data_IF_590887805569
#
_entry.id   IF_590887805569
#
_cell.length_a   1.000
_cell.length_b   1.000
_cell.length_c   1.000
_cell.angle_alpha   90.00
_cell.angle_beta   90.00
_cell.angle_gamma   90.00
#
_symmetry.space_group_name_H-M   'P 1'
#
loop_
_entity.id
_entity.type
_entity.pdbx_description
1 polymer ?
#
# COMPACT_ATOMS: atom_id res chain seq x y z
N UNK A 1 -4.05 -12.72 2.62
CA UNK A 1 -3.25 -12.17 1.07
C UNK A 1 -3.48 -10.27 1.82
N UNK A 2 -2.87 -9.88 0.96
CA UNK A 2 -2.69 -8.22 0.90
C UNK A 2 -3.98 -7.40 1.08
N UNK A 3 -5.12 -8.13 0.77
CA UNK A 3 -6.22 -7.24 0.52
C UNK A 3 -6.61 -7.94 2.03
N UNK A 4 -6.40 -8.45 2.42
CA UNK A 4 -7.45 -8.77 3.85
C UNK A 4 -6.07 -8.01 4.98
N UNK A 5 -5.27 -7.97 4.68
CA UNK A 5 -4.36 -7.44 5.59
C UNK A 5 -4.65 -5.86 5.80
N UNK A 6 -4.70 -5.55 4.52
CA UNK A 6 -5.29 -4.04 4.24
C UNK A 6 -6.20 -3.78 4.83
N UNK A 7 -7.23 -4.29 4.89
CA UNK A 7 -8.30 -4.45 5.56
C UNK A 7 -8.53 -4.16 7.30
N UNK A 8 -7.26 -5.34 7.53
CA UNK A 8 -7.82 -5.72 8.92
C UNK A 8 -6.26 -4.32 9.90
N UNK A 9 -6.00 -3.92 8.97
CA UNK A 9 -4.41 -2.98 9.55
C UNK A 9 -4.16 -1.37 9.17
N UNK A 10 -5.41 -1.10 7.78
CA UNK A 10 -5.18 0.23 7.43
C UNK A 10 -5.99 1.10 8.76
N UNK A 11 -5.79 2.33 9.15
CA UNK A 11 -6.66 3.00 10.51
C UNK A 11 -7.01 4.65 9.37
N UNK A 12 -8.06 4.99 9.54
CA UNK A 12 -8.71 6.22 9.19
C UNK A 12 -8.00 7.33 9.93
N UNK A 13 -6.84 8.42 9.29
CA UNK A 13 -6.38 9.17 10.27
C UNK A 13 -7.31 9.69 10.35
N UNK A 14 -7.24 10.76 11.81
CA UNK A 14 -8.32 11.46 13.04
C UNK A 14 -8.09 12.79 12.30
N UNK A 15 -7.21 13.32 11.70
CA UNK A 15 -7.58 14.55 10.79
C UNK A 15 -8.17 14.67 9.65
N UNK A 16 -7.99 13.49 9.08
CA UNK A 16 -9.00 12.89 7.86
C UNK A 16 -10.49 12.89 7.90
N UNK A 17 -10.79 12.28 8.76
CA UNK A 17 -12.17 11.61 9.52
C UNK A 17 -12.52 12.91 9.81
N UNK A 18 -12.27 13.67 10.73
CA UNK A 18 -12.54 15.27 11.20
C UNK A 18 -13.03 16.36 10.04
N UNK A 19 -11.86 16.15 8.98
CA UNK A 19 -12.23 16.93 7.93
C UNK A 19 -13.39 16.20 6.71
N UNK A 20 -13.62 14.97 6.75
CA UNK A 20 -14.40 14.22 6.13
C UNK A 20 -13.60 14.25 4.86
N UNK A 21 -12.01 13.88 4.78
CA UNK A 21 -11.07 13.96 3.51
C UNK A 21 -11.38 12.07 3.10
N UNK A 22 -12.47 11.64 2.06
CA UNK A 22 -11.41 10.44 1.30
C UNK A 22 -10.78 10.32 0.10
N UNK A 23 -10.59 9.40 -0.79
CA UNK A 23 -10.11 9.05 -2.12
C UNK A 23 -9.43 7.94 -1.76
N UNK A 24 -8.40 7.69 -2.91
CA UNK A 24 -7.91 6.47 -3.34
C UNK A 24 -6.06 6.96 -3.07
N UNK A 25 -5.64 6.55 -2.35
CA UNK A 25 -4.04 6.71 -2.70
C UNK A 25 -3.70 5.76 -3.69
N UNK A 26 -2.78 6.14 -4.67
CA UNK A 26 -1.92 4.85 -5.45
C UNK A 26 -0.75 4.72 -4.43
N UNK A 27 -0.37 3.66 -4.22
CA UNK A 27 1.03 3.10 -3.92
C UNK A 27 1.72 2.75 -4.52
N UNK A 28 3.29 3.00 -4.87
CA UNK A 28 3.87 2.27 -5.92
C UNK A 28 4.87 1.23 -5.06
N UNK A 29 5.23 -0.04 -5.64
CA UNK A 29 6.35 -0.89 -4.44
C UNK A 29 6.91 -1.83 -5.34
N UNK A 30 8.34 -2.18 -4.55
CA UNK A 30 8.66 -3.27 -5.29
C UNK A 30 8.69 -4.61 -4.64
N UNK A 31 8.19 -5.72 -5.05
CA UNK A 31 8.77 -7.18 -4.15
C UNK A 31 10.22 -7.78 -5.40
N UNK A 32 11.04 -7.68 -4.28
CA UNK A 32 12.32 -8.12 -4.52
C UNK A 32 12.17 -9.51 -4.51
N UNK A 33 13.28 -9.91 -4.96
CA UNK A 33 13.36 -11.42 -5.57
C UNK A 33 13.30 -12.42 -4.16
N UNK A 34 13.57 -12.05 -3.15
CA UNK A 34 13.28 -12.25 -1.76
C UNK A 34 11.79 -11.96 -0.90
N UNK A 35 11.14 -11.32 -1.87
CA UNK A 35 9.70 -11.27 -1.28
C UNK A 35 9.65 -10.18 -0.93
N UNK A 36 10.82 -9.48 -0.56
CA UNK A 36 11.08 -8.24 1.03
C UNK A 36 10.20 -7.17 0.04
N UNK A 37 9.53 -5.92 0.48
CA UNK A 37 9.05 -5.03 -0.41
C UNK A 37 9.61 -3.46 -0.27
N UNK A 38 10.38 -3.04 -1.24
CA UNK A 38 11.02 -1.72 -0.87
C UNK A 38 10.89 -1.00 -2.27
N UNK A 39 11.11 0.47 -2.00
CA UNK A 39 10.82 1.49 -3.05
C UNK A 39 9.49 2.06 -3.05
N UNK A 40 8.97 2.30 -1.45
CA UNK A 40 7.55 2.55 -1.55
C UNK A 40 7.23 4.06 -1.53
N UNK A 41 6.46 4.27 -2.53
CA UNK A 41 5.83 5.59 -2.58
C UNK A 41 4.57 5.99 -3.18
N UNK A 42 4.14 6.88 -3.27
CA UNK A 42 2.60 7.26 -3.72
C UNK A 42 3.06 8.10 -5.01
N UNK A 43 2.46 7.40 -5.78
CA UNK A 43 2.44 8.15 -7.32
C UNK A 43 1.12 8.97 -7.55
N UNK A 44 0.06 8.70 -6.82
CA UNK A 44 -0.79 9.33 -6.99
C UNK A 44 -1.85 9.29 -5.32
N UNK A 45 -1.60 11.02 -4.50
CA UNK A 45 -2.18 11.40 -3.09
C UNK A 45 -2.92 12.03 -3.02
N UNK A 46 -4.10 11.88 -1.71
CA UNK A 46 -5.01 12.68 -1.51
C UNK A 46 -5.01 14.17 -1.06
N UNK A 47 -4.23 13.54 0.52
CA UNK A 47 -3.78 14.39 1.04
C UNK A 47 -2.90 13.71 1.76
N UNK A 48 -2.08 14.65 2.78
CA UNK A 48 -0.90 13.86 3.54
C UNK A 48 -0.99 13.07 4.70
N UNK A 49 -2.05 12.94 5.39
CA UNK A 49 -2.33 12.67 6.43
C UNK A 49 -2.61 10.78 5.92
N UNK A 50 -3.68 10.97 4.56
CA UNK A 50 -3.67 9.72 3.77
C UNK A 50 -2.54 9.32 2.99
N UNK A 51 -2.08 10.12 2.77
CA UNK A 51 -0.77 9.48 1.94
C UNK A 51 -0.04 8.77 2.85
N UNK A 52 0.23 9.47 4.15
CA UNK A 52 1.57 9.03 5.48
C UNK A 52 0.71 7.31 5.52
N UNK A 53 -0.73 7.96 5.38
CA UNK A 53 -1.10 5.84 6.36
C UNK A 53 -1.28 5.03 5.31
N UNK A 54 -1.31 5.24 3.89
CA UNK A 54 -1.56 4.06 2.95
C UNK A 54 0.02 3.54 2.90
N UNK A 55 1.28 4.40 3.36
CA UNK A 55 2.78 3.68 3.26
C UNK A 55 2.76 2.87 4.76
N UNK A 56 2.34 3.84 5.59
CA UNK A 56 2.56 3.04 6.88
C UNK A 56 1.73 1.60 6.64
N UNK A 57 1.14 1.48 6.16
CA UNK A 57 0.12 0.00 5.97
C UNK A 57 0.98 -0.94 5.20
N UNK A 58 1.53 -0.36 4.15
CA UNK A 58 2.03 -1.15 3.11
C UNK A 58 3.63 -1.60 3.14
N UNK A 59 3.81 -0.84 4.21
CA UNK A 59 5.29 -0.99 4.93
C UNK A 59 5.39 -2.42 5.79
N UNK A 60 4.05 -2.09 6.26
CA UNK A 60 3.90 -3.14 7.29
C UNK A 60 3.45 -4.79 7.01
N UNK A 61 3.37 -5.09 5.46
CA UNK A 61 2.89 -5.85 5.25
C UNK A 61 3.89 -7.00 5.33
N UNK A 62 3.79 -8.33 5.95
CA UNK A 62 4.45 -9.37 5.72
C UNK A 62 5.07 -9.48 3.99
N UNK A 63 6.32 -10.35 3.89
CA UNK A 63 7.30 -10.83 2.72
C UNK A 63 5.94 -11.14 1.78
N UNK A 64 6.12 -10.66 0.48
CA UNK A 64 5.54 -11.75 -0.15
C UNK A 64 5.93 -12.75 -0.70
N UNK A 65 5.15 -13.92 -1.67
CA UNK A 65 5.66 -14.31 -2.46
C UNK A 65 6.36 -14.11 -3.65
N UNK A 66 7.61 -14.04 -3.99
CA UNK A 66 7.80 -13.99 -5.13
C UNK A 66 7.51 -14.49 -6.45
N UNK A 67 7.36 -13.33 -7.02
CA UNK A 67 6.53 -13.53 -8.83
C UNK A 67 8.01 -14.06 -9.52
N UNK A 68 7.72 -14.96 -10.67
CA UNK A 68 8.71 -15.56 -11.56
C UNK A 68 8.66 -14.53 -12.48
N UNK A 69 9.78 -14.97 -13.63
CA UNK A 69 9.47 -14.98 -15.09
C UNK A 69 10.52 -16.41 -15.37
N UNK A 70 10.20 -17.06 -16.03
CA UNK A 70 10.60 -18.32 -16.74
C UNK A 70 11.25 -19.26 -15.83
N UNK A 71 10.39 -19.28 -14.67
CA UNK A 71 10.62 -19.90 -13.21
C UNK A 71 11.30 -19.50 -12.54
N UNK A 72 11.79 -18.26 -12.87
CA UNK A 72 13.42 -17.67 -11.80
C UNK A 72 12.30 -16.62 -11.08
N UNK A 73 12.47 -16.51 -9.78
CA UNK A 73 12.58 -15.27 -8.91
C UNK A 73 12.66 -13.54 -9.85
N UNK A 74 11.74 -13.15 -9.70
CA UNK A 74 11.81 -11.32 -10.79
C UNK A 74 10.85 -10.32 -9.99
N UNK A 75 12.18 -9.70 -9.27
CA UNK A 75 11.78 -7.89 -9.19
C UNK A 75 10.37 -7.54 -9.70
N UNK A 76 9.52 -7.62 -9.24
CA UNK A 76 8.22 -7.18 -9.99
C UNK A 76 7.60 -5.91 -9.19
N UNK A 77 6.96 -4.97 -10.08
CA UNK A 77 6.55 -3.53 -9.56
C UNK A 77 5.03 -3.94 -9.38
N UNK A 78 4.17 -3.29 -8.07
CA UNK A 78 3.37 -3.21 -8.16
C UNK A 78 2.47 -1.37 -7.96
N UNK A 79 1.29 -1.07 -8.57
CA UNK A 79 0.72 -0.44 -8.04
C UNK A 79 -0.55 -0.44 -7.54
N UNK A 80 -0.68 0.37 -6.22
CA UNK A 80 -1.77 -0.73 -5.58
C UNK A 80 -2.86 0.60 -4.69
N UNK A 81 -4.02 0.63 -5.01
CA UNK A 81 -4.83 1.97 -4.54
C UNK A 81 -5.44 1.31 -3.22
N UNK A 82 -5.10 2.27 -2.68
CA UNK A 82 -5.96 1.92 -0.92
C UNK A 82 -7.06 3.15 -1.01
N UNK A 83 -8.27 2.76 -0.66
CA UNK A 83 -9.25 3.42 -0.59
C UNK A 83 -9.78 3.42 0.74
N UNK A 84 -9.85 5.30 0.95
CA UNK A 84 -10.38 5.87 2.08
C UNK A 84 -11.56 6.34 1.97
N UNK A 85 -12.79 5.53 2.63
CA UNK A 85 -14.04 6.22 2.45
C UNK A 85 -14.88 6.09 3.59
N UNK A 86 -15.23 7.09 4.31
CA UNK A 86 -16.37 7.33 5.07
C UNK A 86 -17.32 6.93 4.91
N UNK A 87 -18.38 6.02 6.51
CA UNK A 87 -19.78 5.66 6.37
C UNK A 87 -20.11 6.98 7.03
#
# INVERSE_FOLDING_TARGET
ECMKFLSKNIRYPKTAWKNKVQGRVIVQFWVETDGSISDVKVVKGVSWDLNDEAIRVVKSMPNFKPGTVGGEPARIQFNLPIIFRLQ
#
